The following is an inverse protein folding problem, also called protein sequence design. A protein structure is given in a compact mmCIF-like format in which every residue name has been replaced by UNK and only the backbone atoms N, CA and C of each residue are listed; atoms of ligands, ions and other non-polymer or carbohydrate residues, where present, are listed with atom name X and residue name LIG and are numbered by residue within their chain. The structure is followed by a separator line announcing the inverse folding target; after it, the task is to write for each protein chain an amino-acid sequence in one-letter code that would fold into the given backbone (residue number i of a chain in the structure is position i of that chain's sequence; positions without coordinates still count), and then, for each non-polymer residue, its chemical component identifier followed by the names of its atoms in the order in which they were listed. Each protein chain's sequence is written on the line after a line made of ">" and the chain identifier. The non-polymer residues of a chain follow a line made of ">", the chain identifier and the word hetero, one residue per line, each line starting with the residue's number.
data_IF_378271775602
#
_entry.id   IF_378271775602
#
_cell.length_a   1.000
_cell.length_b   1.000
_cell.length_c   1.000
_cell.angle_alpha   90.00
_cell.angle_beta   90.00
_cell.angle_gamma   90.00
#
_symmetry.space_group_name_H-M   'P 1'
#
loop_
_entity.id
_entity.type
_entity.pdbx_description
1 polymer ?
#
# COMPACT_ATOMS: atom_id res chain seq x y z
N UNK A 1 -10.74 1.63 -23.58
CA UNK A 1 -9.56 0.35 -23.12
C UNK A 1 -8.34 1.06 -21.84
N UNK A 2 -7.72 1.05 -22.45
CA UNK A 2 -6.20 1.76 -21.65
C UNK A 2 -6.49 3.25 -21.18
N UNK A 3 -7.87 3.94 -21.36
CA UNK A 3 -7.95 5.00 -20.51
C UNK A 3 -8.89 4.40 -19.33
N UNK A 4 -9.73 3.34 -19.34
CA UNK A 4 -10.65 3.00 -18.32
C UNK A 4 -9.92 2.17 -17.54
N UNK A 5 -8.77 1.28 -17.67
CA UNK A 5 -7.98 0.99 -16.80
C UNK A 5 -6.79 2.09 -16.27
N UNK A 6 -6.35 2.78 -16.57
CA UNK A 6 -5.87 4.21 -15.66
C UNK A 6 -7.09 5.04 -15.12
N UNK A 7 -7.85 4.57 -14.96
CA UNK A 7 -8.84 5.77 -14.52
C UNK A 7 -8.99 4.29 -13.02
N UNK A 8 -9.17 3.22 -13.36
CA UNK A 8 -9.72 2.13 -12.42
C UNK A 8 -8.14 2.20 -11.52
N UNK A 9 -7.36 2.31 -11.79
CA UNK A 9 -5.65 2.02 -11.08
C UNK A 9 -5.92 3.56 -10.41
N UNK A 10 -5.92 4.91 -10.92
CA UNK A 10 -5.94 5.59 -9.78
C UNK A 10 -7.33 5.76 -9.05
N UNK A 11 -8.52 5.19 -9.05
CA UNK A 11 -9.26 5.09 -8.44
C UNK A 11 -9.08 4.21 -7.06
N UNK A 12 -8.68 3.25 -7.25
CA UNK A 12 -8.12 1.87 -6.39
C UNK A 12 -6.82 2.97 -5.52
N UNK A 13 -6.12 3.30 -5.96
CA UNK A 13 -5.20 3.93 -5.32
C UNK A 13 -5.49 4.93 -4.25
N UNK A 14 -6.44 5.83 -4.89
CA UNK A 14 -7.52 6.96 -4.03
C UNK A 14 -7.92 6.31 -2.91
N UNK A 15 -9.13 5.14 -3.20
CA UNK A 15 -9.51 4.60 -2.36
C UNK A 15 -8.67 3.95 -0.99
N UNK A 16 -7.16 3.31 -1.59
CA UNK A 16 -6.46 2.72 -0.51
C UNK A 16 -5.98 3.91 0.38
N UNK A 17 -5.63 4.77 -0.19
CA UNK A 17 -5.04 6.27 0.48
C UNK A 17 -6.20 6.89 1.31
N UNK A 18 -7.44 6.67 0.80
CA UNK A 18 -8.68 7.53 2.15
C UNK A 18 -8.67 6.43 3.03
N UNK A 19 -8.81 4.85 2.93
CA UNK A 19 -8.72 3.93 3.80
C UNK A 19 -7.34 4.12 4.78
N UNK A 20 -5.94 4.00 4.45
CA UNK A 20 -4.99 4.16 5.14
C UNK A 20 -4.65 5.52 5.99
N UNK A 21 -5.28 6.03 5.82
CA UNK A 21 -5.45 8.02 6.79
C UNK A 21 -6.72 7.68 7.91
N UNK A 22 -7.26 6.55 7.72
CA UNK A 22 -8.06 6.00 8.78
C UNK A 22 -7.53 5.69 10.17
N UNK A 23 -5.98 5.17 9.66
CA UNK A 23 -4.77 5.08 10.78
C UNK A 23 -4.37 6.38 11.58
N UNK A 24 -4.60 7.21 12.50
CA UNK A 24 -3.62 8.28 13.28
C UNK A 24 -2.69 8.24 13.03
N UNK A 25 -1.27 7.13 13.04
CA UNK A 25 -0.01 7.67 12.93
C UNK A 25 0.25 6.97 11.55
N UNK A 26 -0.32 6.45 10.75
CA UNK A 26 0.21 6.42 9.54
C UNK A 26 -0.61 8.04 8.19
N UNK A 27 -1.46 8.87 9.50
CA UNK A 27 -1.88 10.16 8.57
C UNK A 27 -0.76 10.98 9.30
N UNK A 28 -0.16 10.60 10.38
CA UNK A 28 0.80 12.00 10.74
C UNK A 28 2.07 11.68 9.53
N UNK A 29 2.29 10.11 9.65
CA UNK A 29 3.32 10.05 8.36
C UNK A 29 2.79 10.80 6.92
N UNK A 30 1.63 10.53 6.69
CA UNK A 30 1.33 11.45 5.61
C UNK A 30 1.34 12.62 5.54
N UNK A 31 1.01 13.28 6.70
CA UNK A 31 1.47 14.72 6.48
C UNK A 31 2.80 15.28 6.56
N UNK A 32 3.69 14.14 7.23
CA UNK A 32 5.18 14.57 7.13
C UNK A 32 5.47 14.62 5.24
N UNK A 33 5.04 13.65 4.73
CA UNK A 33 5.08 13.35 3.50
C UNK A 33 4.73 14.68 2.73
N UNK A 34 3.31 14.74 3.01
CA UNK A 34 2.89 16.18 2.19
C UNK A 34 3.78 17.68 2.08
N UNK A 35 4.59 17.92 3.61
CA UNK A 35 5.79 18.29 3.51
C UNK A 35 6.83 18.22 3.22
N UNK A 36 7.70 17.30 2.22
CA UNK A 36 8.27 16.94 1.68
C UNK A 36 8.35 16.54 -0.03
N UNK A 37 6.43 16.37 -0.22
CA UNK A 37 6.64 16.15 -1.81
C UNK A 37 5.34 17.10 -1.89
N UNK A 38 4.85 17.33 -3.32
CA UNK A 38 4.23 17.93 -3.73
C UNK A 38 2.56 16.83 -3.69
N UNK A 39 1.72 17.04 -4.17
CA UNK A 39 0.45 15.55 -4.01
C UNK A 39 0.82 15.15 -5.30
N UNK A 40 1.43 15.58 -6.39
CA UNK A 40 1.54 14.88 -7.50
C UNK A 40 2.80 13.93 -7.20
N UNK A 41 3.95 14.34 -7.15
CA UNK A 41 4.88 13.49 -6.52
C UNK A 41 4.88 12.40 -5.88
N UNK A 42 4.02 12.38 -4.72
CA UNK A 42 3.59 11.51 -3.60
C UNK A 42 3.09 10.46 -4.39
N UNK A 43 1.78 11.09 -5.39
CA UNK A 43 1.11 9.48 -5.86
C UNK A 43 2.00 8.99 -6.95
N UNK A 44 3.03 9.83 -7.61
CA UNK A 44 3.52 9.29 -8.99
C UNK A 44 4.77 8.02 -7.42
N UNK A 45 5.30 8.58 -6.89
CA UNK A 45 5.90 7.74 -6.26
C UNK A 45 5.35 6.21 -5.54
N UNK A 46 3.83 6.22 -5.51
CA UNK A 46 3.21 5.13 -5.13
C UNK A 46 2.67 4.09 -6.14
N UNK A 47 2.62 4.72 -7.38
CA UNK A 47 3.09 3.97 -8.40
C UNK A 47 3.76 3.75 -8.79
N UNK A 48 5.11 4.59 -8.50
CA UNK A 48 6.06 3.69 -8.95
C UNK A 48 6.83 2.35 -8.55
N UNK A 49 6.39 2.49 -6.99
CA UNK A 49 6.42 1.06 -6.27
C UNK A 49 5.62 0.15 -6.20
N UNK A 50 4.32 0.42 -6.92
CA UNK A 50 3.05 -0.47 -7.19
C UNK A 50 3.86 -1.39 -8.21
N UNK A 51 4.91 -0.47 -9.29
CA UNK A 51 5.14 -1.04 -10.45
C UNK A 51 6.12 -2.22 -10.11
N UNK A 52 6.99 -1.33 -9.31
CA UNK A 52 8.13 -2.75 -8.97
C UNK A 52 7.78 -3.96 -8.06
N UNK A 53 6.67 -3.56 -7.57
CA UNK A 53 5.83 -4.48 -6.86
C UNK A 53 5.41 -5.62 -7.83
N UNK A 54 4.60 -5.41 -8.69
CA UNK A 54 3.79 -6.30 -9.99
C UNK A 54 5.18 -6.48 -11.02
N UNK A 55 6.04 -5.88 -10.80
CA UNK A 55 7.33 -6.24 -11.88
C UNK A 55 7.80 -7.90 -10.81
N UNK A 56 8.42 -8.03 -9.51
CA UNK A 56 8.78 -9.00 -9.05
C UNK A 56 7.58 -10.15 -9.06
N UNK A 57 6.70 -10.39 -9.04
CA UNK A 57 5.76 -11.21 -9.20
C UNK A 57 5.00 -11.51 -10.76
N UNK A 58 5.09 -12.62 -11.50
CA UNK A 58 4.81 -12.62 -12.96
C UNK A 58 2.95 -13.36 -12.33
N UNK A 59 2.42 -13.31 -11.12
CA UNK A 59 1.36 -13.93 -10.94
C UNK A 59 0.97 -12.73 -10.66
N UNK A 60 1.09 -11.48 -9.96
CA UNK A 60 0.37 -10.47 -9.54
C UNK A 60 -0.59 -9.65 -10.24
N UNK A 61 -0.48 -9.64 -11.98
CA UNK A 61 -1.42 -9.49 -13.00
C UNK A 61 -2.74 -10.43 -12.49
N UNK A 62 -2.40 -11.35 -12.23
CA UNK A 62 -3.30 -12.12 -12.18
C UNK A 62 -4.66 -12.45 -10.76
N UNK A 63 -3.93 -11.69 -9.65
CA UNK A 63 -4.70 -11.19 -8.73
C UNK A 63 -5.28 -9.58 -8.48
N UNK A 64 -5.26 -8.87 -9.54
CA UNK A 64 -6.29 -7.42 -9.45
C UNK A 64 -7.33 -7.33 -10.51
N UNK A 65 -8.01 -8.70 -10.64
CA UNK A 65 -9.11 -9.16 -11.24
C UNK A 65 -10.05 -8.06 -11.07
N UNK A 66 -10.51 -7.67 -9.67
CA UNK A 66 -11.49 -7.10 -9.22
C UNK A 66 -10.87 -5.68 -8.20
N UNK A 67 -11.87 -4.69 -8.22
CA UNK A 67 -11.31 -2.96 -7.28
C UNK A 67 -11.08 -3.44 -6.41
N UNK A 68 -11.19 -4.65 -5.64
CA UNK A 68 -11.03 -4.57 -4.10
C UNK A 68 -9.57 -5.05 -4.04
N UNK A 69 -9.13 -6.63 -4.84
CA UNK A 69 -7.85 -6.71 -4.87
C UNK A 69 -6.86 -5.65 -5.12
N UNK A 70 -7.14 -4.86 -5.81
CA UNK A 70 -6.21 -3.76 -6.02
C UNK A 70 -6.06 -2.99 -5.33
N UNK A 71 -7.29 -2.32 -4.62
CA UNK A 71 -7.58 -1.56 -3.19
C UNK A 71 -6.78 -1.86 -2.07
N UNK A 72 -7.18 -3.28 -1.95
CA UNK A 72 -5.93 -3.87 -0.89
C UNK A 72 -4.76 -3.91 -1.01
N UNK A 73 -4.15 -4.39 -2.59
CA UNK A 73 -2.70 -3.95 -2.99
C UNK A 73 -2.27 -2.42 -2.76
N UNK A 74 -2.81 -1.40 -2.80
CA UNK A 74 -2.57 0.01 -3.16
C UNK A 74 -2.56 -0.10 -1.15
N UNK A 75 -3.12 -0.54 -0.58
CA UNK A 75 -3.18 -0.43 0.35
C UNK A 75 -1.80 -0.30 1.63
N UNK A 76 -1.42 -1.87 0.45
CA UNK A 76 -0.39 -2.60 1.30
C UNK A 76 1.10 -1.18 0.52
N UNK A 77 1.05 -0.91 -0.44
CA UNK A 77 1.81 -0.18 -0.87
C UNK A 77 2.07 1.72 0.11
N UNK A 78 0.63 1.58 0.46
CA UNK A 78 0.63 2.87 0.99
C UNK A 78 1.37 2.74 2.13
N UNK A 79 1.32 1.68 2.86
CA UNK A 79 1.63 1.61 4.45
C UNK A 79 3.36 1.09 4.07
N UNK A 80 3.43 0.88 3.08
CA UNK A 80 4.79 0.11 3.18
C UNK A 80 5.61 1.74 2.85
N UNK A 81 5.24 2.56 1.63
CA UNK A 81 5.76 3.53 1.46
C UNK A 81 5.82 4.25 2.91
N UNK A 82 4.48 4.85 3.40
CA UNK A 82 4.84 5.47 4.57
C UNK A 82 5.50 5.26 5.69
N UNK A 83 5.76 3.90 6.07
CA UNK A 83 6.88 3.37 6.89
C UNK A 83 8.29 3.48 6.60
N UNK A 84 8.61 3.12 5.57
CA UNK A 84 9.64 2.81 4.77
C UNK A 84 10.62 3.97 4.62
N UNK A 85 9.65 5.03 3.54
CA UNK A 85 10.24 5.95 2.85
C UNK A 85 10.03 7.26 3.81
N UNK A 86 9.23 7.30 4.16
CA UNK A 86 8.69 8.43 5.57
C UNK A 86 9.12 8.30 6.69
N UNK A 87 9.04 7.36 7.18
CA UNK A 87 9.10 6.59 8.74
C UNK A 87 10.38 6.62 8.93
N UNK A 88 11.12 6.06 7.66
CA UNK A 88 12.59 5.70 8.07
C UNK A 88 12.65 3.87 8.49
N UNK A 89 11.64 3.63 8.36
CA UNK A 89 11.76 1.86 8.75
C UNK A 89 12.26 1.01 7.91
N UNK A 90 13.42 0.43 8.50
CA UNK A 90 14.01 -0.66 7.64
C UNK A 90 12.91 -1.67 6.77
N UNK A 91 13.09 -1.85 5.60
CA UNK A 91 12.15 -2.64 4.89
C UNK A 91 12.24 -4.48 5.23
N UNK A 92 13.37 -4.94 6.02
CA UNK A 92 13.35 -6.18 6.67
C UNK A 92 12.33 -6.03 8.10
N UNK A 93 12.76 -4.64 8.78
CA UNK A 93 11.94 -4.56 9.93
C UNK A 93 10.63 -4.56 9.51
N UNK A 94 10.19 -3.62 8.64
CA UNK A 94 8.51 -4.34 8.35
C UNK A 94 8.01 -5.50 7.86
N UNK A 95 9.10 -6.35 6.94
CA UNK A 95 8.36 -8.19 6.85
C UNK A 95 8.69 -8.24 8.42
N UNK A 96 9.39 -8.62 8.88
CA UNK A 96 9.19 -8.87 10.37
C UNK A 96 8.26 -8.55 11.09
N UNK A 97 7.41 -7.14 11.28
CA UNK A 97 6.47 -6.99 12.02
C UNK A 97 5.28 -7.72 11.65
N UNK A 98 4.96 -7.52 9.94
CA UNK A 98 4.01 -7.68 9.39
C UNK A 98 3.76 -9.81 9.44
N UNK A 99 4.78 -10.54 9.02
CA UNK A 99 5.04 -11.31 9.77
C UNK A 99 4.32 -12.09 10.92
N UNK A 100 4.89 -11.25 12.43
CA UNK A 100 4.09 -11.71 13.15
C UNK A 100 3.25 -11.26 13.60
N UNK A 101 2.59 -10.09 13.23
CA UNK A 101 1.14 -9.93 13.30
C UNK A 101 0.35 -10.84 12.41
N UNK A 102 0.89 -11.21 11.46
CA UNK A 102 0.03 -12.69 10.50
C UNK A 102 0.14 -13.98 11.32
N UNK A 103 1.13 -13.97 11.83
CA UNK A 103 1.37 -15.11 12.84
C UNK A 103 0.16 -15.42 14.02
N UNK A 104 0.60 -13.88 15.19
CA UNK A 104 -0.54 -13.50 16.32
C UNK A 104 -2.22 -13.84 15.73
N UNK A 105 -2.41 -13.32 14.23
CA UNK A 105 -3.92 -13.32 13.57
C UNK A 105 -4.35 -14.82 13.22
N UNK A 106 -3.37 -15.73 12.89
CA UNK A 106 -3.69 -16.80 12.39
C UNK A 106 -3.46 -17.64 14.13
N UNK A 107 -2.99 -17.31 14.85
CA UNK A 107 -3.27 -18.14 15.88
C UNK A 107 -4.34 -17.74 16.99
N UNK A 108 -5.08 -16.71 16.59
CA UNK A 108 -6.33 -16.23 17.58
C UNK A 108 -7.17 -17.13 16.57
N UNK A 109 -7.48 -16.94 15.36
CA UNK A 109 -8.28 -17.73 14.24
C UNK A 109 -8.59 -19.32 14.53
N UNK A 110 -7.28 -20.00 15.43
CA UNK A 110 -7.36 -21.23 15.62
C UNK A 110 -8.18 -21.81 17.12
N UNK A 111 -8.50 -20.54 17.64
CA UNK A 111 -9.29 -21.40 18.87
C UNK A 111 -10.73 -20.61 18.80
N UNK A 112 -11.38 -21.40 17.78
CA UNK A 112 -12.73 -21.10 17.83
C UNK A 112 -13.49 -22.26 17.33
#
# INVERSE_FOLDING_TARGET
>A
MEREQRYFFESACDRAMAIVLKNSELKKLYRKAEATYTPGELKIRVLEQAVQSMEKDENARNFFADEESLTSFFCGIWIQFLLIEVGGMEAEKLKTVARDIFRENLRSVTIH
#
